data_IF_762473460351
#
_entry.id   IF_762473460351
#
_cell.length_a   1.000
_cell.length_b   1.000
_cell.length_c   1.000
_cell.angle_alpha   90.00
_cell.angle_beta   90.00
_cell.angle_gamma   90.00
#
_symmetry.space_group_name_H-M   'P 1'
#
loop_
_entity.id
_entity.type
_entity.pdbx_description
1 polymer ?
#
# COMPACT_ATOMS: atom_id res chain seq x y z
N UNK A 1 -25.35 -10.33 -10.78
CA UNK A 1 -23.72 -9.67 -12.07
C UNK A 1 -23.08 -9.34 -10.57
N UNK A 2 -21.75 -9.21 -10.93
CA UNK A 2 -20.80 -9.44 -10.27
C UNK A 2 -20.69 -7.80 -9.78
N UNK A 3 -20.78 -6.84 -8.72
CA UNK A 3 -20.50 -5.60 -8.57
C UNK A 3 -19.23 -4.89 -8.92
N UNK A 4 -18.90 -4.46 -9.92
CA UNK A 4 -17.77 -3.67 -10.59
C UNK A 4 -17.05 -3.04 -9.62
N UNK A 5 -16.15 -2.77 -8.98
CA UNK A 5 -15.19 -2.08 -8.27
C UNK A 5 -15.19 -0.60 -8.75
N UNK A 6 -16.30 0.43 -8.07
CA UNK A 6 -15.80 1.40 -8.57
C UNK A 6 -14.82 2.28 -8.97
N UNK A 7 -14.29 2.75 -9.90
CA UNK A 7 -12.76 3.82 -9.91
C UNK A 7 -13.02 4.83 -9.93
N UNK A 8 -11.92 5.47 -9.27
CA UNK A 8 -12.02 6.86 -9.01
C UNK A 8 -10.49 7.41 -9.56
N UNK A 9 -10.43 8.49 -9.60
CA UNK A 9 -9.05 9.70 -9.67
C UNK A 9 -7.95 9.53 -8.46
N UNK A 10 -6.98 8.88 -8.21
CA UNK A 10 -6.42 8.74 -7.26
C UNK A 10 -5.12 10.24 -7.12
N UNK A 11 -5.46 11.35 -6.53
CA UNK A 11 -5.08 12.27 -6.50
C UNK A 11 -5.66 13.51 -7.96
N UNK A 12 -4.79 14.33 -8.28
CA UNK A 12 -4.97 15.25 -9.77
C UNK A 12 -4.67 15.14 -10.53
N UNK A 13 -3.30 14.57 -10.24
CA UNK A 13 -2.46 14.41 -12.18
C UNK A 13 -3.25 13.48 -12.69
N UNK A 14 -4.17 12.54 -12.31
CA UNK A 14 -4.39 11.75 -13.78
C UNK A 14 -4.62 10.64 -13.58
N UNK A 15 -3.95 9.89 -12.19
CA UNK A 15 -3.98 8.48 -12.07
C UNK A 15 -5.47 8.09 -11.72
N UNK A 16 -6.06 6.79 -12.45
CA UNK A 16 -7.64 6.28 -12.37
C UNK A 16 -7.05 4.75 -11.50
N UNK A 17 -8.13 4.60 -10.58
CA UNK A 17 -7.95 3.07 -10.12
C UNK A 17 -9.02 3.06 -9.70
N UNK A 18 -9.50 1.42 -9.44
CA UNK A 18 -10.28 1.00 -8.45
C UNK A 18 -9.81 1.51 -6.65
N UNK A 19 -11.15 1.81 -6.56
CA UNK A 19 -11.41 1.98 -5.33
C UNK A 19 -11.16 1.48 -3.94
N UNK A 20 -10.85 0.08 -4.34
CA UNK A 20 -10.70 -1.10 -3.56
C UNK A 20 -9.06 -1.37 -4.42
N UNK A 21 -7.71 -1.56 -4.10
CA UNK A 21 -7.19 -2.12 -3.91
C UNK A 21 -6.92 -3.34 -3.46
N UNK A 22 -5.42 -4.29 -4.17
CA UNK A 22 -4.98 -5.32 -3.33
C UNK A 22 -3.79 -4.86 -3.08
N UNK A 23 -3.59 -5.09 -1.53
CA UNK A 23 -2.08 -5.21 -0.88
C UNK A 23 -1.58 -6.39 -0.96
N UNK A 24 -0.17 -6.78 -2.14
CA UNK A 24 -0.01 -7.97 -2.57
C UNK A 24 1.00 -8.79 -1.50
N UNK A 25 1.44 -7.91 -0.23
CA UNK A 25 2.30 -8.39 0.58
C UNK A 25 2.36 -9.93 1.09
N UNK A 26 1.23 -10.16 1.52
CA UNK A 26 0.89 -11.51 2.46
C UNK A 26 0.91 -12.53 1.55
N UNK A 27 1.21 -12.39 -0.09
CA UNK A 27 1.31 -13.58 -0.80
C UNK A 27 2.92 -14.20 -0.91
N UNK A 28 4.08 -13.42 -0.12
CA UNK A 28 5.28 -13.94 -0.32
C UNK A 28 5.83 -13.93 0.87
N UNK A 29 5.05 -13.93 1.69
CA UNK A 29 5.29 -14.40 3.82
C UNK A 29 5.83 -12.75 4.26
N UNK A 30 4.95 -12.38 5.32
CA UNK A 30 5.21 -11.08 6.02
C UNK A 30 4.16 -11.26 7.50
N UNK A 31 3.04 -11.94 7.18
CA UNK A 31 2.11 -12.02 7.97
C UNK A 31 2.04 -14.09 8.35
N UNK A 32 2.67 -14.57 8.20
CA UNK A 32 2.91 -16.27 7.75
C UNK A 32 3.14 -16.67 7.30
N UNK A 33 3.65 -18.08 6.84
CA UNK A 33 4.16 -18.79 6.07
C UNK A 33 3.90 -18.30 4.40
N UNK A 34 5.23 -17.89 3.27
CA UNK A 34 4.70 -17.72 1.97
C UNK A 34 3.23 -19.04 1.60
N UNK A 35 2.55 -17.97 0.67
CA UNK A 35 1.41 -19.02 -0.15
C UNK A 35 2.02 -19.79 -1.24
N UNK A 36 1.62 -21.12 -1.37
CA UNK A 36 1.54 -21.54 -2.76
C UNK A 36 1.33 -20.59 -4.02
N UNK A 37 2.31 -20.82 -4.47
CA UNK A 37 2.75 -19.73 -6.03
C UNK A 37 1.61 -19.66 -6.97
N UNK A 38 0.73 -20.97 -7.03
CA UNK A 38 -0.24 -20.77 -8.12
C UNK A 38 -2.04 -20.60 -7.48
N UNK A 39 -1.75 -20.74 -6.28
CA UNK A 39 -2.77 -20.15 -5.37
C UNK A 39 -2.99 -18.40 -5.51
N UNK A 40 -2.10 -17.91 -5.14
CA UNK A 40 -1.61 -16.85 -5.35
C UNK A 40 -1.89 -15.78 -6.70
N UNK A 41 -1.25 -16.62 -7.76
CA UNK A 41 -1.67 -16.64 -9.03
C UNK A 41 -3.18 -16.38 -9.54
N UNK A 42 -3.80 -17.39 -8.57
CA UNK A 42 -5.40 -17.24 -9.13
C UNK A 42 -5.91 -16.43 -8.07
N UNK A 43 -5.60 -15.47 -7.21
CA UNK A 43 -6.24 -14.68 -6.49
C UNK A 43 -5.81 -13.51 -7.16
N UNK A 44 -4.62 -13.22 -7.64
CA UNK A 44 -4.60 -12.19 -8.69
C UNK A 44 -5.15 -11.81 -9.76
N UNK A 45 -5.98 -13.16 -10.22
CA UNK A 45 -6.64 -12.86 -11.80
C UNK A 45 -7.89 -12.85 -11.20
N UNK A 46 -8.87 -13.40 -9.92
CA UNK A 46 -10.03 -13.49 -9.30
C UNK A 46 -10.28 -11.62 -8.92
N UNK A 47 -9.33 -11.19 -8.37
CA UNK A 47 -9.03 -9.57 -8.38
C UNK A 47 -9.31 -8.80 -9.36
N UNK A 48 -8.14 -9.21 -10.09
CA UNK A 48 -8.19 -8.39 -11.48
C UNK A 48 -10.20 -8.60 -12.25
N UNK A 49 -10.55 -9.97 -12.23
CA UNK A 49 -11.77 -10.36 -12.75
C UNK A 49 -12.72 -9.79 -12.23
N UNK A 50 -12.62 -9.44 -10.91
CA UNK A 50 -13.77 -8.81 -10.28
C UNK A 50 -13.72 -7.43 -10.18
N UNK A 51 -13.16 -6.38 -11.28
CA UNK A 51 -13.01 -5.28 -11.59
C UNK A 51 -11.71 -4.27 -10.47
N UNK A 52 -10.91 -5.06 -9.54
CA UNK A 52 -9.68 -4.25 -8.89
C UNK A 52 -8.69 -4.51 -10.14
N UNK A 53 -8.15 -3.05 -10.31
CA UNK A 53 -6.66 -2.37 -10.51
C UNK A 53 -5.36 -1.92 -9.96
N UNK A 54 -5.62 -1.86 -9.17
CA UNK A 54 -4.85 -1.09 -8.15
C UNK A 54 -4.03 -2.35 -7.82
N UNK A 55 -2.56 -2.80 -7.84
CA UNK A 55 -1.99 -3.96 -6.85
C UNK A 55 -0.92 -3.16 -6.38
N UNK A 56 -0.67 -3.37 -5.06
CA UNK A 56 0.56 -2.81 -4.22
C UNK A 56 1.25 -3.87 -3.78
N UNK A 57 2.97 -3.53 -3.98
CA UNK A 57 3.54 -4.45 -3.54
C UNK A 57 4.93 -3.48 -3.56
N UNK A 58 6.03 -4.43 -3.20
CA UNK A 58 7.26 -3.29 -2.97
C UNK A 58 8.33 -4.56 -2.72
N UNK A 59 9.38 -4.07 -3.35
CA UNK A 59 11.09 -4.66 -3.67
C UNK A 59 11.52 -5.51 -2.64
N UNK A 60 10.76 -5.34 -1.25
CA UNK A 60 10.63 -5.72 0.12
C UNK A 60 10.46 -6.86 0.46
N UNK A 61 8.94 -6.92 -0.40
CA UNK A 61 8.32 -7.96 0.24
C UNK A 61 8.28 -9.45 -0.44
N UNK A 62 8.70 -10.47 0.61
CA UNK A 62 9.22 -11.70 0.21
C UNK A 62 10.61 -11.51 0.36
N UNK A 63 11.59 -10.51 0.09
CA UNK A 63 12.59 -10.24 -0.62
C UNK A 63 12.39 -10.27 -1.92
N UNK A 64 11.88 -9.37 -3.08
CA UNK A 64 11.70 -8.87 -4.45
C UNK A 64 10.99 -10.26 -5.04
N UNK A 65 10.58 -11.40 -4.53
CA UNK A 65 9.81 -12.49 -5.01
C UNK A 65 8.47 -12.40 -5.07
N UNK A 66 8.00 -10.71 -4.48
CA UNK A 66 6.15 -10.28 -4.85
C UNK A 66 6.33 -9.95 -6.04
N UNK A 67 7.30 -9.08 -6.62
CA UNK A 67 7.45 -8.39 -8.15
C UNK A 67 7.08 -9.34 -8.84
N UNK A 68 8.03 -10.86 -8.87
CA UNK A 68 8.24 -11.93 -9.97
C UNK A 68 7.06 -12.13 -9.93
N UNK A 69 6.35 -12.69 -8.17
CA UNK A 69 5.20 -13.36 -8.86
C UNK A 69 3.76 -12.47 -9.52
N UNK A 70 4.00 -11.36 -9.28
CA UNK A 70 2.93 -10.11 -9.76
C UNK A 70 3.57 -10.60 -11.50
N UNK A 71 4.26 -10.21 -11.73
CA UNK A 71 4.94 -10.62 -13.49
C UNK A 71 4.63 -11.16 -13.88
N UNK A 72 4.25 -12.19 -13.38
CA UNK A 72 3.97 -13.96 -13.62
C UNK A 72 2.69 -13.64 -13.95
N UNK A 73 1.97 -13.67 -12.79
CA UNK A 73 0.96 -13.49 -13.11
C UNK A 73 -0.35 -12.67 -14.33
N UNK A 74 0.55 -11.40 -14.72
CA UNK A 74 -0.11 -10.81 -15.48
C UNK A 74 0.57 -11.09 -16.75
N UNK A 75 1.52 -11.91 -17.35
CA UNK A 75 2.25 -12.32 -18.32
C UNK A 75 1.04 -13.32 -18.92
N UNK A 76 1.14 -14.25 -18.01
CA UNK A 76 0.38 -15.49 -18.15
C UNK A 76 -1.19 -15.20 -18.91
N UNK A 77 -1.41 -14.06 -18.74
CA UNK A 77 -2.78 -13.86 -19.43
C UNK A 77 -2.95 -12.49 -20.30
N UNK A 78 -1.94 -11.82 -20.31
CA UNK A 78 -1.73 -10.61 -20.81
C UNK A 78 -2.46 -9.50 -20.25
N UNK A 79 -1.75 -9.61 -18.92
CA UNK A 79 -3.00 -8.38 -17.69
C UNK A 79 -2.75 -6.97 -17.79
N UNK A 80 -1.48 -6.56 -18.16
CA UNK A 80 -0.64 -5.38 -18.00
C UNK A 80 -1.49 -4.57 -18.10
N UNK A 81 -2.13 -4.07 -18.93
CA UNK A 81 -2.77 -3.13 -19.47
C UNK A 81 -4.43 -2.50 -18.94
N UNK A 82 -4.65 -4.04 -17.91
CA UNK A 82 -5.79 -3.92 -16.95
C UNK A 82 -5.55 -3.31 -15.45
N UNK A 83 -4.35 -3.21 -15.37
CA UNK A 83 -3.76 -3.01 -13.88
C UNK A 83 -2.98 -1.78 -13.69
N UNK A 84 -3.04 -0.99 -12.54
CA UNK A 84 -2.00 0.07 -12.33
C UNK A 84 -1.29 -0.57 -11.23
N UNK A 85 0.08 -0.35 -11.26
CA UNK A 85 0.83 -0.98 -10.55
C UNK A 85 1.49 0.05 -9.53
N UNK A 86 1.43 -0.43 -8.44
CA UNK A 86 2.42 0.73 -7.28
C UNK A 86 3.77 -0.55 -6.71
N UNK A 87 4.40 -0.13 -7.09
CA UNK A 87 5.58 -0.62 -5.83
C UNK A 87 6.52 0.71 -5.55
N UNK A 88 7.58 0.11 -4.34
CA UNK A 88 8.11 1.20 -3.61
C UNK A 88 9.87 0.26 -3.82
N UNK A 89 10.78 1.71 -3.15
CA UNK A 89 11.77 1.47 -2.92
C UNK A 89 12.59 2.06 -1.34
N UNK A 90 13.68 1.80 -0.89
CA UNK A 90 13.59 2.64 -0.22
C UNK A 90 14.26 1.97 1.48
N UNK A 91 14.26 0.43 1.04
CA UNK A 91 14.86 -0.42 2.55
C UNK A 91 15.46 -1.15 1.62
N UNK A 92 17.51 -0.49 1.80
CA UNK A 92 18.43 -1.13 1.29
C UNK A 92 19.04 -2.04 2.32
N UNK A 93 19.27 -3.23 2.32
CA UNK A 93 20.18 -4.02 2.92
C UNK A 93 21.48 -4.11 3.11
N UNK A 94 21.54 -4.03 4.27
CA UNK A 94 23.47 -3.55 4.80
C UNK A 94 23.92 -3.84 5.50
N UNK A 95 24.63 -5.14 5.52
CA UNK A 95 25.36 -6.07 6.54
C UNK A 95 24.37 -6.59 7.41
N UNK A 96 23.24 -7.15 7.01
CA UNK A 96 22.37 -7.94 7.49
C UNK A 96 20.82 -6.84 8.12
N UNK A 97 21.74 -5.34 8.24
CA UNK A 97 20.15 -4.90 8.42
C UNK A 97 19.76 -3.51 7.55
N UNK A 98 18.31 -3.50 7.77
CA UNK A 98 17.61 -2.54 6.79
C UNK A 98 18.01 -0.91 7.06
N UNK A 99 18.70 -0.25 5.94
CA UNK A 99 18.55 0.82 6.35
C UNK A 99 17.74 1.73 5.19
N UNK A 100 16.77 2.70 6.07
CA UNK A 100 16.09 3.57 5.10
C UNK A 100 17.20 4.20 3.78
N UNK A 101 16.72 4.20 2.62
CA UNK A 101 18.18 5.20 1.79
C UNK A 101 17.03 5.37 0.37
N UNK A 102 17.36 7.28 0.45
CA UNK A 102 16.91 7.69 -0.55
C UNK A 102 17.73 8.27 -1.35
N UNK A 103 19.29 7.54 -1.73
CA UNK A 103 20.21 8.20 -2.40
C UNK A 103 19.58 7.71 -3.94
N UNK A 104 20.25 9.07 -4.75
CA UNK A 104 20.03 8.74 -6.08
C UNK A 104 20.33 7.59 -6.63
N UNK A 105 21.59 6.97 -6.86
CA UNK A 105 22.08 5.96 -7.62
C UNK A 105 21.01 4.56 -7.01
N UNK A 106 20.77 4.73 -5.52
CA UNK A 106 20.08 3.61 -5.25
C UNK A 106 18.70 3.62 -5.63
N UNK A 107 18.03 4.72 -5.91
CA UNK A 107 16.82 5.08 -5.99
C UNK A 107 16.68 4.51 -7.70
N UNK A 108 17.55 4.71 -8.13
CA UNK A 108 17.52 4.79 -9.91
C UNK A 108 18.08 3.30 -9.83
N UNK A 109 18.74 2.15 -8.92
CA UNK A 109 19.02 0.92 -9.36
C UNK A 109 17.81 0.36 -8.78
N UNK A 110 16.91 0.66 -7.94
CA UNK A 110 16.20 0.04 -7.33
C UNK A 110 14.68 -0.21 -8.80
N UNK A 111 14.49 0.98 -8.82
CA UNK A 111 13.89 1.24 -10.20
C UNK A 111 13.84 0.15 -11.63
N UNK A 112 15.13 -0.16 -11.91
CA UNK A 112 15.54 -0.71 -12.59
C UNK A 112 15.43 -2.18 -12.46
N UNK A 113 15.75 -2.33 -11.08
CA UNK A 113 15.66 -3.87 -10.43
C UNK A 113 14.33 -4.39 -10.51
N UNK A 114 13.35 -3.50 -10.37
CA UNK A 114 11.70 -3.70 -10.28
C UNK A 114 10.82 -4.01 -11.40
N UNK A 115 11.34 -3.03 -12.11
CA UNK A 115 11.18 -3.25 -14.04
C UNK A 115 11.50 -4.39 -14.44
N UNK A 116 12.70 -5.25 -14.03
CA UNK A 116 12.85 -6.40 -14.63
C UNK A 116 12.06 -7.40 -13.50
N UNK A 117 11.99 -7.42 -12.30
CA UNK A 117 11.09 -8.87 -11.77
C UNK A 117 9.93 -8.44 -11.79
N UNK A 118 9.34 -7.40 -12.03
CA UNK A 118 7.71 -6.86 -13.23
C UNK A 118 7.94 -7.76 -14.23
N UNK A 119 8.56 -7.60 -14.99
CA UNK A 119 8.65 -7.67 -16.51
C UNK A 119 8.17 -6.72 -16.83
N UNK A 120 8.11 -5.72 -17.28
CA UNK A 120 7.47 -4.24 -17.50
C UNK A 120 8.56 -2.99 -17.64
N UNK A 121 8.15 -2.53 -18.45
CA UNK A 121 8.94 -1.17 -19.15
C UNK A 121 8.49 0.15 -18.70
N UNK A 122 7.35 -0.14 -17.92
CA UNK A 122 7.20 1.56 -17.22
C UNK A 122 6.09 0.96 -15.77
N UNK A 123 6.67 1.32 -14.51
CA UNK A 123 5.98 1.32 -13.22
C UNK A 123 4.50 2.96 -13.28
N UNK A 124 3.43 2.28 -12.84
CA UNK A 124 2.43 3.01 -13.37
C UNK A 124 2.42 3.85 -11.56
N UNK A 125 3.06 3.94 -10.66
CA UNK A 125 3.22 4.43 -9.44
C UNK A 125 4.43 3.90 -8.33
N UNK A 126 5.09 5.06 -8.34
CA UNK A 126 6.63 4.09 -7.44
C UNK A 126 6.64 5.22 -5.97
N UNK A 127 6.32 4.62 -5.18
CA UNK A 127 6.38 5.21 -3.88
C UNK A 127 7.90 5.26 -3.29
N UNK A 128 8.60 6.32 -2.00
CA UNK A 128 9.34 6.30 -1.50
C UNK A 128 8.87 5.47 -0.22
N UNK A 129 9.26 4.47 -0.21
CA UNK A 129 8.52 3.46 1.05
C UNK A 129 8.45 4.28 2.25
N UNK A 130 9.94 4.64 2.66
CA UNK A 130 10.06 5.16 3.41
C UNK A 130 11.00 6.34 3.43
N UNK A 131 11.15 7.57 4.53
CA UNK A 131 11.94 9.19 4.11
C UNK A 131 13.18 8.87 4.69
N UNK A 132 14.16 9.20 3.65
CA UNK A 132 15.78 8.86 4.39
C UNK A 132 15.58 10.43 4.71
N UNK A 133 16.37 10.77 5.94
CA UNK A 133 16.19 11.71 6.37
C UNK A 133 17.28 12.31 6.89
N UNK A 134 18.01 11.73 6.32
CA UNK A 134 19.74 11.74 6.01
C UNK A 134 20.70 12.75 4.93
N UNK A 135 19.43 12.86 4.14
CA UNK A 135 19.31 13.79 2.69
C UNK A 135 17.67 14.55 2.72
N UNK A 136 18.19 15.84 1.87
CA UNK A 136 17.04 16.60 2.14
C UNK A 136 15.91 16.00 0.63
N UNK A 137 15.17 15.46 1.02
CA UNK A 137 13.84 14.95 0.04
C UNK A 137 13.76 15.17 -1.34
N UNK A 138 14.29 16.42 -1.91
CA UNK A 138 14.94 16.77 -3.22
C UNK A 138 15.91 16.46 -3.42
N UNK A 139 16.44 16.16 -2.55
CA UNK A 139 17.18 14.87 -3.87
C UNK A 139 17.03 14.11 -4.16
N UNK A 140 16.25 12.96 -3.51
CA UNK A 140 15.30 11.61 -4.09
C UNK A 140 14.52 12.32 -5.01
N UNK A 141 13.87 12.80 -4.66
CA UNK A 141 12.71 13.53 -5.89
C UNK A 141 13.34 13.98 -7.02
N UNK A 142 14.67 14.78 -7.30
CA UNK A 142 15.08 14.99 -8.32
C UNK A 142 15.12 13.75 -9.16
N UNK A 143 15.58 12.41 -8.37
CA UNK A 143 16.45 11.55 -9.33
C UNK A 143 14.68 10.93 -9.72
N UNK A 144 13.79 10.74 -8.87
CA UNK A 144 12.11 10.36 -9.47
C UNK A 144 11.66 11.05 -10.62
N UNK A 145 12.04 12.10 -10.73
CA UNK A 145 11.59 13.01 -11.30
C UNK A 145 12.25 12.48 -12.80
N UNK A 146 13.73 12.53 -12.63
CA UNK A 146 14.42 11.90 -14.28
C UNK A 146 13.48 10.41 -14.18
N UNK A 147 13.16 9.86 -13.85
CA UNK A 147 12.69 8.13 -13.71
C UNK A 147 11.15 8.48 -14.55
N UNK A 148 10.95 9.47 -14.09
CA UNK A 148 9.37 9.86 -14.76
C UNK A 148 9.81 10.62 -16.27
N UNK A 149 10.71 11.35 -16.68
CA UNK A 149 11.01 12.15 -18.04
C UNK A 149 11.67 11.09 -18.65
N UNK A 150 12.10 9.90 -18.20
CA UNK A 150 12.60 8.75 -18.93
C UNK A 150 11.71 7.57 -19.14
N UNK A 151 10.39 8.00 -18.63
CA UNK A 151 9.26 6.64 -19.42
C UNK A 151 8.81 5.75 -18.26
N UNK A 152 10.13 5.55 -17.43
CA UNK A 152 10.27 4.08 -16.17
C UNK A 152 9.40 4.17 -15.06
N UNK A 153 8.59 5.20 -14.81
CA UNK A 153 7.40 5.81 -14.10
C UNK A 153 6.47 6.74 -14.43
N UNK A 154 5.43 6.36 -13.81
CA UNK A 154 4.07 7.26 -14.32
C UNK A 154 3.70 8.61 -13.69
N UNK A 155 4.36 7.87 -11.92
CA UNK A 155 3.48 8.86 -10.73
C UNK A 155 4.17 8.73 -9.82
N UNK A 156 4.47 9.30 -9.09
CA UNK A 156 5.10 9.31 -7.60
C UNK A 156 4.25 9.36 -6.68
N UNK A 157 4.71 8.60 -5.26
CA UNK A 157 4.19 8.66 -4.29
C UNK A 157 5.19 8.63 -3.13
N UNK A 158 4.41 8.95 -2.04
CA UNK A 158 5.78 9.05 -0.99
C UNK A 158 4.78 7.90 0.19
N UNK A 159 5.14 7.28 0.87
CA UNK A 159 4.80 6.64 2.24
C UNK A 159 5.36 7.20 3.64
N UNK A 160 4.22 6.97 4.86
CA UNK A 160 5.05 7.71 6.55
C UNK A 160 5.72 8.50 5.74
N UNK A 161 5.47 9.95 5.02
CA UNK A 161 5.96 10.93 5.25
C UNK A 161 5.42 12.33 5.83
N UNK A 162 6.19 12.95 6.30
CA UNK A 162 5.17 14.37 7.42
C UNK A 162 4.68 15.16 5.76
N UNK A 163 3.67 16.32 7.08
CA UNK A 163 3.57 17.15 5.91
C UNK A 163 4.46 18.02 5.27
N UNK A 164 5.70 18.58 6.34
CA UNK A 164 6.46 19.38 5.47
C UNK A 164 7.36 18.71 4.77
N UNK A 165 7.10 17.41 4.89
CA UNK A 165 7.90 16.34 3.55
C UNK A 165 7.58 16.66 2.17
N UNK A 166 6.17 16.25 2.77
CA UNK A 166 5.15 16.37 1.45
C UNK A 166 5.08 17.58 0.56
N UNK A 167 4.61 18.30 1.47
CA UNK A 167 4.96 19.97 0.14
C UNK A 167 6.87 19.99 0.12
N UNK A 168 7.35 19.96 0.35
CA UNK A 168 8.71 20.12 0.02
C UNK A 168 8.86 19.13 -1.25
N UNK A 169 8.68 18.03 -0.69
CA UNK A 169 8.66 17.05 -2.34
C UNK A 169 7.77 17.19 -3.34
N UNK A 170 6.67 17.66 -3.23
CA UNK A 170 5.17 18.13 -4.20
C UNK A 170 5.87 19.47 -5.05
N UNK A 171 6.90 20.45 -4.61
CA UNK A 171 7.22 21.26 -5.17
C UNK A 171 8.63 20.96 -6.06
N UNK A 172 8.84 20.06 -5.68
CA UNK A 172 10.29 19.34 -7.56
C UNK A 172 9.48 18.67 -8.39
N UNK A 173 8.48 17.97 -8.07
CA UNK A 173 7.52 16.62 -8.86
C UNK A 173 6.13 16.68 -8.47
N UNK A 174 5.47 16.87 -8.53
CA UNK A 174 3.89 16.44 -8.56
C UNK A 174 3.82 15.03 -7.75
N UNK A 175 3.17 14.94 -6.41
CA UNK A 175 3.23 13.90 -5.63
C UNK A 175 1.76 13.71 -6.31
N UNK A 176 1.34 12.38 -6.66
CA UNK A 176 0.15 11.68 -6.86
C UNK A 176 -0.75 11.09 -5.59
N UNK A 177 0.18 10.18 -4.82
CA UNK A 177 -0.64 9.68 -3.46
C UNK A 177 0.50 9.52 -2.26
N UNK A 178 0.04 9.58 -1.23
CA UNK A 178 0.93 9.38 -0.36
C UNK A 178 -0.06 7.85 0.84
N UNK A 179 0.88 7.05 0.97
CA UNK A 179 0.31 5.95 1.65
C UNK A 179 0.85 6.10 3.19
N UNK A 180 -0.38 5.59 3.99
CA UNK A 180 0.09 6.16 5.02
C UNK A 180 -1.15 4.82 5.81
N UNK A 181 -0.98 4.62 7.14
CA UNK A 181 -2.23 3.87 7.68
C UNK A 181 -2.98 4.71 8.75
N UNK A 182 -4.39 4.10 8.13
CA UNK A 182 -5.55 4.90 8.25
C UNK A 182 -6.33 3.83 8.92
N UNK A 183 -6.78 3.82 9.98
CA UNK A 183 -8.12 2.87 10.34
C UNK A 183 -8.79 3.71 11.76
N UNK A 184 -10.03 3.15 12.64
CA UNK A 184 -10.27 2.98 13.30
C UNK A 184 -9.58 3.32 14.73
N UNK A 185 -8.29 2.66 14.63
CA UNK A 185 -7.25 2.79 15.89
C UNK A 185 -6.03 3.82 15.62
N UNK A 186 -5.64 4.36 13.92
CA UNK A 186 -4.67 5.50 13.62
C UNK A 186 -5.66 6.41 12.88
N UNK A 187 -5.06 7.38 13.64
CA UNK A 187 -6.28 8.96 13.22
C UNK A 187 -5.35 9.98 12.93
N UNK A 188 -3.88 9.87 13.43
CA UNK A 188 -2.89 11.24 13.90
C UNK A 188 -2.51 11.71 12.52
N UNK A 189 -2.59 11.05 10.90
CA UNK A 189 -2.81 11.38 10.08
C UNK A 189 -3.61 12.62 9.22
N UNK A 190 -5.40 12.34 10.23
CA UNK A 190 -6.04 13.51 9.77
C UNK A 190 -5.85 14.78 10.54
N UNK A 191 -4.72 15.17 11.50
CA UNK A 191 -4.33 16.66 11.83
C UNK A 191 -3.69 17.24 11.21
N UNK A 192 -3.06 16.43 10.32
CA UNK A 192 -1.62 17.02 9.01
C UNK A 192 -1.47 16.76 8.01
N UNK A 193 -1.33 15.26 7.82
CA UNK A 193 -1.91 14.56 6.40
C UNK A 193 -2.94 14.45 5.49
N UNK A 194 -3.92 15.11 6.15
CA UNK A 194 -5.11 15.05 5.23
C UNK A 194 -5.15 16.04 5.04
N UNK A 195 -5.38 17.11 5.60
CA UNK A 195 -5.42 18.54 5.03
C UNK A 195 -4.27 18.98 4.35
N UNK A 196 -3.36 18.40 4.19
CA UNK A 196 -2.04 18.70 3.24
C UNK A 196 -2.17 18.18 1.62
N UNK A 197 -2.84 17.09 2.20
CA UNK A 197 -2.84 16.36 0.75
C UNK A 197 -4.09 16.93 0.19
N UNK A 198 -5.35 17.11 0.63
CA UNK A 198 -6.48 17.91 -0.13
C UNK A 198 -6.25 19.00 -0.42
N UNK A 199 -5.57 20.08 0.17
CA UNK A 199 -4.82 21.32 -0.25
C UNK A 199 -3.88 21.32 -1.74
N UNK A 200 -3.21 20.25 -1.58
CA UNK A 200 -1.99 19.87 -2.90
C UNK A 200 -2.56 18.81 -3.67
N UNK A 201 -3.89 18.06 -3.77
CA UNK A 201 -4.91 17.66 -4.57
C UNK A 201 -4.37 15.97 -4.80
N UNK A 202 -3.07 15.77 -3.77
CA UNK A 202 -2.64 14.30 -3.41
C UNK A 202 -3.84 13.33 -3.31
N UNK A 203 -3.70 12.23 -3.37
CA UNK A 203 -5.05 10.61 -3.13
C UNK A 203 -3.83 10.28 -1.67
N UNK A 204 -4.98 9.82 -1.11
CA UNK A 204 -4.64 8.88 0.27
C UNK A 204 -4.75 7.51 -0.27
N UNK A 205 -4.06 6.99 -0.14
CA UNK A 205 -4.00 4.97 -0.29
C UNK A 205 -4.23 4.83 1.63
N UNK A 206 -4.98 4.17 2.28
CA UNK A 206 -4.65 4.03 3.30
C UNK A 206 -4.33 2.79 3.80
N UNK A 207 -3.42 2.37 4.25
CA UNK A 207 -2.87 0.83 4.53
C UNK A 207 -3.61 0.10 6.00
N UNK A 208 -3.75 -1.15 5.92
CA UNK A 208 -4.22 -1.83 7.13
C UNK A 208 -5.66 -0.79 7.72
N UNK A 209 -6.59 -0.69 6.94
CA UNK A 209 -7.88 -0.25 7.60
C UNK A 209 -8.60 -0.98 8.67
N UNK A 210 -8.18 -2.17 8.29
CA UNK A 210 -9.06 -2.99 9.21
C UNK A 210 -8.35 -3.22 10.96
N UNK A 211 -7.51 -2.53 11.08
CA UNK A 211 -6.46 -2.78 12.23
C UNK A 211 -5.53 -3.79 12.23
N UNK A 212 -5.02 -3.99 11.46
CA UNK A 212 -4.22 -5.65 11.38
C UNK A 212 -5.10 -6.70 11.46
N UNK A 213 -6.21 -6.63 10.87
CA UNK A 213 -7.24 -7.83 10.71
C UNK A 213 -8.06 -8.03 11.78
N UNK A 214 -7.76 -6.91 13.50
CA UNK A 214 -8.35 -6.86 14.21
C UNK A 214 -9.70 -6.54 14.38
N UNK A 215 -10.14 -5.37 13.41
CA UNK A 215 -10.92 -5.11 13.32
C UNK A 215 -12.30 -6.13 12.79
N UNK A 216 -11.77 -6.68 11.53
CA UNK A 216 -12.37 -8.03 11.32
C UNK A 216 -12.85 -8.91 12.10
N UNK A 217 -11.73 -9.81 12.88
CA UNK A 217 -11.87 -10.77 13.65
C UNK A 217 -12.12 -11.06 14.64
N UNK A 218 -11.86 -9.57 15.42
CA UNK A 218 -12.10 -9.35 16.85
C UNK A 218 -10.85 -10.27 18.00
N UNK A 219 -11.28 -10.37 19.00
CA UNK A 219 -10.25 -11.24 20.10
C UNK A 219 -9.35 -12.53 19.90
N UNK A 220 -10.78 -12.90 18.77
CA UNK A 220 -10.11 -14.46 18.03
C UNK A 220 -9.04 -14.46 17.37
N UNK A 221 -8.81 -13.25 16.50
CA UNK A 221 -7.68 -13.09 15.63
C UNK A 221 -6.48 -13.25 16.61
N UNK A 222 -6.15 -12.77 18.03
CA UNK A 222 -5.11 -12.78 18.92
C UNK A 222 -4.70 -14.20 19.44
N UNK A 223 -5.65 -14.61 19.83
CA UNK A 223 -5.48 -16.03 19.99
C UNK A 223 -5.05 -17.45 18.64
N UNK A 224 -4.76 -16.91 17.72
CA UNK A 224 -5.21 -17.65 16.05
C UNK A 224 -3.07 -17.22 15.26
N UNK A 225 -2.63 -16.75 16.10
CA UNK A 225 -1.65 -15.40 15.69
C UNK A 225 -0.57 -16.44 16.32
N UNK A 226 -0.07 -16.92 14.89
CA UNK A 226 1.47 -18.04 15.47
C UNK A 226 2.34 -17.49 15.86
N UNK A 227 3.26 -18.44 16.09
CA UNK A 227 4.53 -17.55 17.36
C UNK A 227 5.40 -16.54 16.95
N UNK A 228 5.54 -16.37 15.96
CA UNK A 228 6.60 -15.59 15.17
C UNK A 228 6.18 -14.40 14.41
N UNK A 229 4.17 -14.39 14.65
CA UNK A 229 3.74 -13.25 13.66
C UNK A 229 3.91 -12.00 14.82
N UNK A 230 4.63 -10.76 14.24
CA UNK A 230 5.55 -9.55 15.20
C UNK A 230 3.77 -8.45 15.45
N UNK A 231 2.63 -8.68 15.21
CA UNK A 231 1.76 -8.51 15.55
C UNK A 231 1.56 -8.54 17.05
N UNK A 232 1.92 -10.07 17.82
CA UNK A 232 2.07 -9.91 18.78
C UNK A 232 3.27 -9.06 19.79
N UNK A 233 4.01 -8.57 19.08
CA UNK A 233 4.82 -7.53 19.79
C UNK A 233 4.38 -5.97 19.98
N UNK A 234 3.06 -5.70 18.88
CA UNK A 234 2.68 -4.65 18.57
C UNK A 234 2.44 -4.28 20.24
N UNK A 235 1.82 -3.14 20.88
CA UNK A 235 1.14 -2.92 22.28
C UNK A 235 -0.17 -2.46 21.80
N UNK A 236 -0.82 -2.49 20.50
CA UNK A 236 -2.18 -2.52 20.16
C UNK A 236 -3.21 -4.07 20.33
N UNK A 237 -2.19 -5.14 20.05
CA UNK A 237 -2.69 -6.71 20.31
C UNK A 237 -2.51 -7.11 22.12
N UNK A 238 -1.90 -6.43 22.79
CA UNK A 238 -1.62 -6.68 24.24
C UNK A 238 -2.64 -6.08 25.10
N UNK A 239 -3.42 -5.52 24.93
CA UNK A 239 -4.38 -4.60 25.08
C UNK A 239 -6.03 -5.46 24.94
N UNK A 240 -6.16 -6.40 24.51
CA UNK A 240 -7.21 -7.10 24.09
C UNK A 240 -8.24 -7.22 24.32
N UNK A 241 -8.41 -6.43 26.00
CA UNK A 241 -10.03 -6.65 26.34
C UNK A 241 -10.40 -5.22 26.11
N UNK A 242 -9.11 -4.48 26.75
CA UNK A 242 -9.69 -2.91 25.64
C UNK A 242 -10.19 -2.73 24.19
N UNK A 243 -9.62 -3.42 23.49
CA UNK A 243 -10.04 -3.53 22.13
C UNK A 243 -11.20 -4.69 21.57
N UNK A 244 -11.06 -5.19 22.57
CA UNK A 244 -12.53 -6.40 22.49
C UNK A 244 -13.94 -5.13 22.30
N UNK A 245 -14.13 -4.28 23.52
CA UNK A 245 -15.24 -3.55 23.90
C UNK A 245 -15.21 -2.58 22.36
N UNK A 246 -14.14 -2.19 21.56
CA UNK A 246 -14.09 -1.64 20.32
C UNK A 246 -14.57 -2.09 19.23
N UNK A 247 -14.09 -3.51 19.01
CA UNK A 247 -14.72 -4.40 18.18
C UNK A 247 -15.96 -5.06 18.24
N UNK A 248 -16.48 -5.21 19.47
CA UNK A 248 -18.20 -5.41 19.89
C UNK A 248 -18.94 -4.09 18.87
N UNK A 249 -18.79 -2.73 19.45
CA UNK A 249 -19.53 -1.98 19.24
C UNK A 249 -19.60 -1.57 17.52
N UNK A 250 -18.16 -1.83 16.64
CA UNK A 250 -17.48 -2.29 15.21
C UNK A 250 -18.99 -3.19 15.12
N UNK A 251 -18.85 -4.27 15.21
CA UNK A 251 -20.00 -5.12 15.06
C UNK A 251 -21.53 -5.08 15.01
N UNK A 252 -21.83 -4.33 16.58
CA UNK A 252 -23.11 -3.98 16.49
C UNK A 252 -23.33 -2.98 14.83
N UNK A 253 -22.44 -2.04 15.45
CA UNK A 253 -22.55 -0.98 14.39
C UNK A 253 -22.82 -1.78 12.57
N UNK A 254 -22.22 -2.64 12.28
CA UNK A 254 -22.23 -3.59 10.98
C UNK A 254 -23.30 -4.53 10.72
N UNK A 255 -23.64 -4.90 12.23
CA UNK A 255 -25.27 -5.44 11.71
C UNK A 255 -26.36 -4.79 11.93
N UNK A 256 -26.30 -3.66 12.74
CA UNK A 256 -27.13 -2.32 12.01
C UNK A 256 -27.39 -2.56 10.07
N UNK A 257 -26.04 -2.20 10.06
CA UNK A 257 -25.80 -1.82 8.64
C UNK A 257 -26.23 -2.83 7.63
N UNK A 258 -26.44 -4.29 8.06
CA UNK A 258 -26.70 -5.18 6.95
C UNK A 258 -24.92 -5.78 6.49
N UNK A 259 -23.66 -5.27 6.79
CA UNK A 259 -22.72 -5.85 6.52
C UNK A 259 -21.63 -6.00 7.64
N UNK A 260 -20.63 -6.85 7.21
CA UNK A 260 -19.52 -7.17 8.03
C UNK A 260 -18.75 -5.88 8.85
N UNK A 261 -18.24 -6.05 9.87
CA UNK A 261 -17.37 -5.68 10.55
C UNK A 261 -15.89 -5.12 9.62
N UNK A 262 -15.53 -6.22 9.00
CA UNK A 262 -14.34 -5.62 7.90
C UNK A 262 -14.53 -4.88 7.04
N UNK A 263 -16.46 -5.14 6.32
CA UNK A 263 -16.95 -4.23 5.43
C UNK A 263 -16.85 -2.77 5.71
N UNK A 264 -17.42 -2.86 7.18
CA UNK A 264 -17.27 -1.42 7.92
C UNK A 264 -16.32 -0.55 8.61
N UNK A 265 -15.42 -1.09 8.81
CA UNK A 265 -13.79 -1.13 9.07
C UNK A 265 -13.38 -0.01 7.37
N UNK A 266 -13.29 -1.19 6.53
CA UNK A 266 -12.88 -0.58 5.30
C UNK A 266 -13.71 0.51 4.98
N UNK A 267 -15.35 0.15 5.39
CA UNK A 267 -15.87 1.76 4.47
C UNK A 267 -15.72 3.04 5.16
N UNK A 268 -15.23 2.94 6.29
CA UNK A 268 -14.87 3.89 7.03
C UNK A 268 -13.59 5.18 6.43
N UNK A 269 -12.72 4.52 5.92
CA UNK A 269 -11.34 5.33 5.06
C UNK A 269 -11.68 5.13 3.24
N UNK A 270 -12.85 4.18 3.01
CA UNK A 270 -13.38 4.36 1.56
C UNK A 270 -13.80 5.99 1.23
N UNK A 271 -13.38 5.97 -0.13
CA UNK A 271 -14.67 7.44 -0.80
C UNK A 271 -15.87 7.35 -0.25
N UNK A 272 -16.22 8.33 -0.24
CA UNK A 272 -17.63 8.48 -0.37
C UNK A 272 -18.65 7.79 -1.38
N UNK A 273 -19.70 7.01 -1.26
CA UNK A 273 -20.03 6.28 -1.81
C UNK A 273 -21.33 7.77 -2.57
N UNK A 274 -21.07 8.07 -3.74
CA UNK A 274 -22.08 8.53 -3.99
C UNK A 274 -23.73 8.23 -4.28
#
# INVERSE_FOLDING_TARGET
MASEVPKLKLGSQGLVVSAQGLGCMGMTGSHGPPKEESDMIKLLHHAIDSGVTFLDTSNVYGPFTNEILIGKALKERGLREKVQIATKFGFRMVDGNIEVCGDPAYVRSACEDSLKRLDIDCIDLYYAHRIDTRIPIEITMGELKKLVEEGKVKYIGLSEASASTIRRAHAVHPITAVQNEWSLWTRDLEDEIVPTCRELGIGIVAYSPMGWGFLAAGPSLVENLIPNDFRKNMPRFQNVDHNKTVYERVNEMAARKGCTSAQLAFGLVAPPRK
#
